data_IF_011314364587
#
_entry.id   IF_011314364587
#
_cell.length_a   1.000
_cell.length_b   1.000
_cell.length_c   1.000
_cell.angle_alpha   90.00
_cell.angle_beta   90.00
_cell.angle_gamma   90.00
#
_symmetry.space_group_name_H-M   'P 1'
#
loop_
_entity.id
_entity.type
_entity.pdbx_description
1 polymer ?
#
# COMPACT_ATOMS: atom_id res chain seq x y z
N UNK A 1 11.33 7.20 -13.87
CA UNK A 1 11.62 5.90 -14.50
C UNK A 1 11.84 4.68 -13.15
N UNK A 2 10.87 3.61 -13.95
CA UNK A 2 11.03 2.23 -12.56
C UNK A 2 11.66 1.25 -13.80
N UNK A 3 12.79 0.58 -13.32
CA UNK A 3 12.90 -0.81 -13.72
C UNK A 3 12.95 -1.84 -12.25
N UNK A 4 12.76 -3.13 -12.49
CA UNK A 4 12.82 -3.96 -11.55
C UNK A 4 13.15 -5.20 -11.97
N UNK A 5 13.50 -5.85 -11.74
CA UNK A 5 14.22 -7.48 -11.71
C UNK A 5 13.86 -8.27 -10.86
N UNK A 6 13.41 -9.73 -10.52
CA UNK A 6 13.23 -10.33 -10.03
C UNK A 6 13.70 -11.66 -10.11
N UNK A 7 14.10 -12.56 -9.97
CA UNK A 7 14.67 -13.89 -9.74
C UNK A 7 14.34 -14.67 -8.64
N UNK A 8 13.42 -16.18 -8.77
CA UNK A 8 13.09 -16.54 -7.91
C UNK A 8 13.13 -18.12 -8.41
N UNK A 9 13.63 -19.08 -7.60
CA UNK A 9 13.89 -20.43 -7.76
C UNK A 9 13.47 -21.69 -6.58
N UNK A 10 12.92 -22.53 -7.32
CA UNK A 10 12.52 -23.63 -5.90
C UNK A 10 14.13 -24.03 -5.48
N UNK A 11 14.00 -24.66 -4.40
CA UNK A 11 15.29 -25.08 -3.51
C UNK A 11 14.88 -26.58 -3.18
N UNK A 12 13.45 -27.28 -3.38
CA UNK A 12 12.78 -28.34 -3.06
C UNK A 12 11.78 -28.68 -3.47
N UNK A 13 11.41 -30.02 -3.53
CA UNK A 13 9.74 -30.46 -3.59
C UNK A 13 8.81 -30.10 -2.58
N UNK A 14 9.19 -29.93 -1.37
CA UNK A 14 8.16 -29.06 -1.12
C UNK A 14 7.97 -27.25 -0.61
N UNK A 15 8.32 -26.79 -1.88
CA UNK A 15 8.04 -25.41 -2.09
C UNK A 15 8.58 -24.64 -1.58
N UNK A 16 10.03 -25.04 -1.38
CA UNK A 16 11.11 -23.76 -0.39
C UNK A 16 11.49 -22.73 -1.61
N UNK A 17 11.19 -21.76 -1.68
CA UNK A 17 11.65 -20.65 -2.88
C UNK A 17 12.58 -19.82 -2.19
N UNK A 18 13.76 -20.02 -3.28
CA UNK A 18 14.56 -17.99 -2.94
C UNK A 18 13.65 -17.46 -4.08
N UNK A 19 13.80 -16.46 -3.61
CA UNK A 19 14.18 -14.59 -4.16
C UNK A 19 15.04 -14.20 -4.04
N UNK A 20 15.17 -13.55 -5.25
CA UNK A 20 15.92 -12.10 -4.83
C UNK A 20 15.36 -11.12 -5.79
N UNK A 21 15.16 -9.40 -5.48
CA UNK A 21 14.88 -8.83 -6.02
C UNK A 21 15.86 -7.37 -5.91
N UNK A 22 15.40 -6.50 -7.28
CA UNK A 22 16.83 -5.48 -7.30
C UNK A 22 15.57 -4.38 -8.19
N UNK A 23 15.48 -3.28 -7.70
CA UNK A 23 14.85 -2.30 -8.14
C UNK A 23 15.16 -0.61 -8.13
N UNK A 24 15.13 0.01 -9.03
CA UNK A 24 15.43 1.46 -9.12
C UNK A 24 14.54 2.38 -9.62
N UNK A 25 14.34 3.14 -8.66
CA UNK A 25 13.10 4.18 -9.28
C UNK A 25 13.07 5.26 -9.48
N UNK A 26 13.61 6.34 -10.26
CA UNK A 26 14.18 7.82 -10.60
C UNK A 26 12.83 8.80 -10.78
N UNK A 27 12.67 9.52 -9.96
CA UNK A 27 11.94 10.75 -10.45
C UNK A 27 11.98 12.47 -10.32
N UNK A 28 12.34 13.02 -11.45
CA UNK A 28 12.18 14.03 -11.89
C UNK A 28 10.72 14.95 -11.94
N UNK A 29 9.79 15.41 -10.86
CA UNK A 29 8.88 16.37 -11.43
C UNK A 29 8.76 17.40 -11.77
N UNK A 30 8.26 17.74 -13.05
CA UNK A 30 8.19 18.98 -13.53
C UNK A 30 7.40 20.05 -12.83
N UNK A 31 6.85 19.28 -11.98
CA UNK A 31 6.58 20.50 -10.50
C UNK A 31 7.16 20.96 -9.73
N UNK A 32 7.43 22.53 -9.64
CA UNK A 32 8.62 23.14 -8.79
C UNK A 32 7.25 23.12 -7.30
N UNK A 33 8.18 22.94 -6.40
CA UNK A 33 7.87 22.96 -4.89
C UNK A 33 8.20 24.43 -4.71
N UNK A 34 6.70 25.12 -4.68
CA UNK A 34 7.10 27.02 -4.01
C UNK A 34 7.11 27.25 -2.33
N UNK A 35 8.46 26.80 -2.22
CA UNK A 35 8.11 27.42 -0.32
C UNK A 35 7.55 28.73 0.04
N UNK A 36 7.20 29.16 1.28
CA UNK A 36 6.97 30.38 1.85
C UNK A 36 7.86 31.54 1.55
N UNK A 37 7.77 32.51 1.13
CA UNK A 37 9.08 33.49 0.29
C UNK A 37 9.27 33.12 -1.40
N UNK A 38 8.62 32.48 -2.03
CA UNK A 38 8.83 32.90 -3.27
C UNK A 38 9.90 31.81 -3.94
N UNK A 39 10.66 31.00 -3.04
CA UNK A 39 11.97 29.92 -3.50
C UNK A 39 11.27 28.85 -4.25
N UNK A 40 11.55 28.92 -5.56
CA UNK A 40 11.13 27.80 -6.07
C UNK A 40 12.24 26.17 -6.05
N UNK A 41 11.95 25.54 -5.57
CA UNK A 41 12.32 24.37 -5.88
C UNK A 41 12.32 22.73 -7.00
N UNK A 42 12.86 22.85 -7.13
CA UNK A 42 12.88 21.32 -8.30
C UNK A 42 13.73 19.88 -7.11
N UNK A 43 12.62 19.11 -6.97
CA UNK A 43 13.13 17.83 -6.58
C UNK A 43 13.64 16.90 -7.39
N UNK A 44 14.64 16.18 -7.11
CA UNK A 44 14.82 15.07 -7.94
C UNK A 44 14.80 13.42 -6.63
N UNK A 45 14.58 12.46 -7.01
CA UNK A 45 14.14 11.53 -5.90
C UNK A 45 14.98 10.17 -6.92
N UNK A 46 15.56 9.91 -6.12
CA UNK A 46 15.82 8.39 -6.61
C UNK A 46 16.21 7.05 -5.40
N UNK A 47 15.46 6.06 -5.23
CA UNK A 47 15.02 5.37 -4.57
C UNK A 47 15.44 3.74 -5.11
N UNK A 48 16.49 3.14 -4.80
CA UNK A 48 17.17 1.67 -5.10
C UNK A 48 16.91 1.00 -4.01
N UNK A 49 16.39 -0.61 -4.31
CA UNK A 49 15.84 -1.36 -3.19
C UNK A 49 16.41 -2.73 -3.87
N UNK A 50 16.88 -3.57 -2.73
CA UNK A 50 17.77 -5.36 -2.83
C UNK A 50 17.05 -5.95 -1.84
N UNK A 51 16.89 -6.86 -2.32
CA UNK A 51 16.32 -7.99 -1.22
C UNK A 51 16.88 -9.20 -1.89
N UNK A 52 17.06 -10.41 -0.90
CA UNK A 52 17.25 -11.33 -0.61
C UNK A 52 16.35 -11.99 0.49
N UNK A 53 15.47 -13.42 -0.17
CA UNK A 53 14.70 -13.79 0.88
C UNK A 53 14.24 -15.48 0.66
N UNK A 54 13.63 -15.98 1.66
CA UNK A 54 13.45 -17.38 1.45
C UNK A 54 11.53 -17.48 1.71
N UNK A 55 10.98 -18.28 1.38
CA UNK A 55 9.71 -18.31 1.81
C UNK A 55 9.31 -20.24 1.64
N UNK A 56 8.63 -20.44 2.55
CA UNK A 56 8.16 -22.23 2.75
C UNK A 56 6.69 -22.07 3.01
N UNK A 57 6.19 -22.63 2.28
CA UNK A 57 4.62 -23.17 2.39
C UNK A 57 4.61 -24.00 3.41
N UNK A 58 4.06 -23.41 4.73
CA UNK A 58 3.59 -24.45 5.54
C UNK A 58 2.27 -25.03 5.40
N UNK A 59 1.44 -24.77 4.91
CA UNK A 59 0.06 -25.56 4.44
C UNK A 59 -0.23 -25.42 2.62
N UNK A 60 -0.18 -25.79 2.16
CA UNK A 60 -0.58 -25.88 0.64
C UNK A 60 -1.80 -27.13 0.63
N UNK A 61 -3.06 -26.34 0.71
CA UNK A 61 -4.42 -27.22 0.06
C UNK A 61 -4.74 -26.41 -0.71
N UNK A 62 -5.85 -27.10 -1.97
CA UNK A 62 -6.31 -26.38 -2.83
C UNK A 62 -7.39 -25.08 -2.09
N UNK A 63 -7.83 -25.39 -0.77
CA UNK A 63 -8.48 -24.54 0.03
C UNK A 63 -7.90 -23.64 0.98
N UNK A 64 -6.86 -23.68 1.42
CA UNK A 64 -6.05 -23.12 2.47
C UNK A 64 -4.29 -23.24 1.88
N UNK A 65 -3.48 -22.01 2.74
CA UNK A 65 -2.67 -21.87 1.89
C UNK A 65 -1.82 -21.11 3.46
N UNK A 66 -0.76 -21.36 3.67
CA UNK A 66 -0.11 -20.72 4.55
C UNK A 66 1.42 -20.42 4.26
N UNK A 67 1.59 -19.85 4.15
CA UNK A 67 3.50 -19.45 3.44
C UNK A 67 4.38 -18.63 4.91
N UNK A 68 5.58 -18.50 5.40
CA UNK A 68 5.95 -18.01 5.59
C UNK A 68 6.98 -17.49 5.17
N UNK A 69 7.64 -16.47 5.59
CA UNK A 69 9.00 -16.00 4.85
C UNK A 69 9.63 -15.06 5.69
N UNK A 70 11.22 -15.21 5.36
CA UNK A 70 12.34 -14.73 5.72
C UNK A 70 12.94 -13.60 4.76
N UNK A 71 13.33 -12.20 4.80
CA UNK A 71 13.73 -11.50 4.10
C UNK A 71 14.36 -10.79 4.67
N UNK A 72 15.44 -10.53 4.12
CA UNK A 72 16.71 -9.55 4.02
C UNK A 72 16.47 -8.39 3.17
N UNK A 73 16.28 -6.85 3.27
CA UNK A 73 16.44 -5.96 2.10
C UNK A 73 17.36 -4.49 2.26
N UNK A 74 17.51 -4.37 1.87
CA UNK A 74 18.58 -2.97 1.39
C UNK A 74 17.45 -1.74 0.95
N UNK A 75 17.44 -0.83 1.49
CA UNK A 75 16.90 0.54 0.49
C UNK A 75 17.86 2.03 0.69
N UNK A 76 18.16 2.11 -0.30
CA UNK A 76 18.93 3.66 -0.54
C UNK A 76 18.16 4.41 -1.03
N UNK A 77 17.56 5.71 -0.45
CA UNK A 77 16.66 6.42 -0.67
C UNK A 77 17.03 7.93 -0.77
N UNK A 78 17.74 8.59 -1.95
CA UNK A 78 18.09 10.20 -2.23
C UNK A 78 17.35 10.79 -2.81
N UNK A 79 17.16 12.18 -1.64
CA UNK A 79 16.24 13.33 -2.35
C UNK A 79 17.35 14.50 -2.38
N UNK A 80 17.18 15.09 -3.91
CA UNK A 80 17.84 16.18 -4.02
C UNK A 80 17.14 17.15 -4.22
N UNK A 81 16.96 18.42 -3.57
CA UNK A 81 16.52 20.14 -4.08
C UNK A 81 17.05 20.60 -4.17
N UNK A 82 16.39 21.09 -5.36
CA UNK A 82 17.69 22.37 -6.54
C UNK A 82 16.92 23.46 -6.27
N UNK A 83 17.69 24.89 -5.56
CA UNK A 83 16.58 26.02 -5.84
C UNK A 83 16.94 26.73 -7.07
N UNK A 84 15.81 26.78 -7.79
CA UNK A 84 15.75 27.66 -9.01
C UNK A 84 16.38 29.01 -9.32
N UNK A 85 17.60 29.11 -10.14
CA UNK A 85 17.41 30.37 -9.88
C UNK A 85 19.40 30.68 -9.35
N UNK A 86 19.50 29.59 -8.74
CA UNK A 86 20.46 29.72 -7.45
C UNK A 86 21.66 28.08 -7.41
N UNK A 87 22.53 28.44 -7.69
CA UNK A 87 23.68 27.09 -7.38
C UNK A 87 23.24 26.09 -5.82
N UNK A 88 22.16 26.14 -5.31
CA UNK A 88 22.42 25.57 -4.64
C UNK A 88 21.56 24.52 -4.35
N UNK A 89 22.23 23.22 -3.85
CA UNK A 89 21.46 21.94 -4.12
C UNK A 89 21.90 21.47 -2.37
N UNK A 90 20.34 21.45 -2.01
CA UNK A 90 20.18 20.48 -0.47
C UNK A 90 20.40 19.17 -0.56
N UNK A 91 20.64 17.80 -0.18
CA UNK A 91 20.70 16.56 -0.32
C UNK A 91 20.42 15.77 0.96
N UNK A 92 19.55 14.72 0.79
CA UNK A 92 19.23 13.89 1.90
C UNK A 92 19.30 12.94 1.59
N UNK A 93 19.43 12.17 2.57
CA UNK A 93 19.66 10.55 2.28
C UNK A 93 19.35 9.71 3.57
N UNK A 94 18.48 8.21 3.10
CA UNK A 94 18.62 7.57 4.18
C UNK A 94 18.49 6.42 3.65
N UNK A 95 20.18 5.45 4.15
CA UNK A 95 20.20 4.14 3.57
C UNK A 95 19.48 3.04 4.73
N UNK A 96 18.77 2.00 4.46
CA UNK A 96 17.88 1.42 5.44
C UNK A 96 18.61 0.17 5.39
N UNK A 97 18.91 -1.03 6.19
CA UNK A 97 19.09 -2.12 6.44
C UNK A 97 18.10 -3.06 7.47
N UNK A 98 17.89 -3.81 6.71
CA UNK A 98 16.49 -4.56 7.34
C UNK A 98 16.04 -6.24 7.02
N UNK A 99 15.60 -6.72 8.23
CA UNK A 99 15.27 -8.25 8.42
C UNK A 99 13.37 -8.35 8.55
N UNK A 100 13.18 -8.65 7.67
CA UNK A 100 11.52 -8.77 7.76
C UNK A 100 11.01 -10.48 7.74
N UNK A 101 10.58 -10.87 8.33
CA UNK A 101 9.42 -12.33 8.88
C UNK A 101 8.19 -12.30 8.87
N UNK A 102 7.40 -12.49 7.42
CA UNK A 102 6.36 -12.01 7.32
C UNK A 102 5.36 -13.48 6.68
N UNK A 103 4.34 -13.95 7.74
CA UNK A 103 3.09 -14.99 7.22
C UNK A 103 2.28 -14.57 6.74
N UNK A 104 1.48 -14.85 5.96
CA UNK A 104 0.31 -14.81 4.79
C UNK A 104 -0.31 -15.95 5.03
N UNK A 105 -1.60 -16.17 5.34
CA UNK A 105 -2.83 -17.07 5.43
C UNK A 105 -3.81 -16.95 4.44
N UNK A 106 -4.00 -17.97 3.66
CA UNK A 106 -5.27 -17.38 2.84
C UNK A 106 -6.00 -18.97 2.87
N UNK A 107 -7.57 -19.05 3.62
CA UNK A 107 -8.23 -19.70 3.66
C UNK A 107 -10.11 -19.47 2.39
N UNK A 108 -9.98 -20.26 1.34
CA UNK A 108 -10.92 -20.48 0.54
C UNK A 108 -12.15 -21.26 0.45
N UNK A 109 -13.37 -21.24 0.58
CA UNK A 109 -14.34 -21.75 0.83
C UNK A 109 -15.43 -21.73 -0.42
N UNK A 110 -16.56 -22.14 -0.57
CA UNK A 110 -17.11 -21.68 -1.78
C UNK A 110 -18.02 -20.85 -1.43
N UNK A 111 -18.53 -20.04 0.12
CA UNK A 111 -19.28 -18.83 0.38
C UNK A 111 -18.16 -17.85 0.91
N UNK A 112 -17.25 -17.99 1.61
CA UNK A 112 -15.72 -17.43 2.58
C UNK A 112 -14.68 -17.30 1.51
N UNK A 113 -14.02 -16.05 1.42
CA UNK A 113 -12.79 -15.97 1.51
C UNK A 113 -12.07 -15.32 2.85
N UNK A 114 -11.03 -16.22 3.87
CA UNK A 114 -9.83 -15.24 4.55
C UNK A 114 -8.67 -14.98 4.03
N UNK A 115 -8.43 -14.10 4.02
CA UNK A 115 -6.50 -13.55 3.80
C UNK A 115 -6.46 -12.80 5.22
N UNK A 116 -4.80 -13.69 6.02
CA UNK A 116 -4.94 -12.39 7.20
C UNK A 116 -2.93 -12.84 6.53
N UNK A 117 -2.34 -11.39 6.54
CA UNK A 117 -0.73 -11.09 6.68
C UNK A 117 -0.85 -10.56 7.89
N UNK A 118 1.11 -11.22 8.72
CA UNK A 118 1.07 -10.68 9.73
C UNK A 118 2.66 -10.58 9.16
N UNK A 119 3.19 -9.11 9.85
CA UNK A 119 4.91 -8.93 9.36
C UNK A 119 5.68 -8.71 10.64
N UNK A 120 6.90 -8.56 10.77
CA UNK A 120 7.88 -8.15 11.62
C UNK A 120 8.62 -7.75 11.64
N UNK A 121 9.19 -6.70 11.14
CA UNK A 121 10.01 -5.84 10.49
C UNK A 121 11.42 -4.93 11.68
N UNK A 122 12.74 -5.83 11.53
CA UNK A 122 13.93 -5.04 12.32
C UNK A 122 14.69 -4.23 11.17
N UNK A 123 14.96 -2.98 11.73
CA UNK A 123 16.13 -2.16 11.10
C UNK A 123 17.45 -2.74 11.77
N UNK A 124 18.38 -2.15 11.18
CA UNK A 124 19.77 -2.19 11.79
C UNK A 124 20.46 -1.16 11.22
N UNK A 125 21.22 -0.43 12.51
CA UNK A 125 22.37 0.80 12.54
C UNK A 125 23.70 0.22 12.10
N UNK A 126 23.51 -0.56 11.10
CA UNK A 126 24.74 -1.20 10.41
C UNK A 126 24.46 -1.46 9.26
N UNK A 127 25.72 -2.34 8.68
CA UNK A 127 25.95 -2.72 7.21
C UNK A 127 25.55 -2.11 6.23
N UNK A 128 26.40 -0.25 6.58
CA UNK A 128 25.85 0.60 5.77
C UNK A 128 24.57 1.64 5.77
N UNK A 129 23.80 0.87 6.76
CA UNK A 129 22.75 2.31 6.91
C UNK A 129 23.11 3.39 7.82
N UNK A 130 22.64 4.38 7.04
CA UNK A 130 22.89 5.85 7.73
C UNK A 130 21.59 6.64 7.10
N UNK A 131 21.17 8.05 7.86
CA UNK A 131 20.82 9.28 7.92
C UNK A 131 20.87 10.21 8.04
N UNK A 132 21.02 11.47 7.25
CA UNK A 132 20.68 12.73 7.59
C UNK A 132 19.28 13.03 8.32
N UNK A 133 18.44 12.17 8.87
CA UNK A 133 17.50 12.83 9.39
C UNK A 133 17.20 11.96 10.67
N UNK A 134 15.68 12.22 11.26
CA UNK A 134 15.94 12.05 12.87
C UNK A 134 15.00 10.92 12.80
N UNK A 135 15.93 9.73 12.11
CA UNK A 135 15.31 8.06 11.90
C UNK A 135 15.63 7.30 12.93
N UNK A 136 15.06 6.35 13.47
CA UNK A 136 15.61 5.11 14.13
C UNK A 136 15.91 4.00 12.82
N UNK A 137 16.81 3.86 12.71
CA UNK A 137 17.60 2.83 11.57
C UNK A 137 17.66 1.47 12.09
N UNK A 138 17.65 1.34 13.89
CA UNK A 138 17.31 0.08 14.23
C UNK A 138 15.84 -0.49 14.42
N UNK A 139 15.20 0.48 14.21
CA UNK A 139 13.12 0.44 14.36
C UNK A 139 12.73 -1.38 14.12
N UNK A 140 11.78 -1.49 15.42
CA UNK A 140 10.83 -2.75 15.31
C UNK A 140 9.61 -1.99 14.97
N UNK A 141 9.10 -2.76 14.15
CA UNK A 141 7.81 -2.36 13.48
C UNK A 141 6.73 -3.96 13.56
N UNK A 142 5.87 -3.91 13.50
CA UNK A 142 4.64 -4.72 13.46
C UNK A 142 3.66 -3.98 12.07
N UNK A 143 3.41 -4.87 11.69
CA UNK A 143 2.71 -4.66 10.08
C UNK A 143 0.93 -6.44 10.47
N UNK A 144 -0.07 -6.17 10.19
CA UNK A 144 -1.28 -6.95 10.64
C UNK A 144 -2.07 -6.45 9.65
N UNK A 145 -2.73 -7.34 8.03
CA UNK A 145 -3.62 -6.56 7.49
C UNK A 145 -4.46 -7.93 7.36
N UNK A 146 -5.95 -7.81 6.95
CA UNK A 146 -7.00 -8.84 6.80
C UNK A 146 -8.03 -8.44 5.95
N UNK A 147 -8.64 -9.21 5.20
CA UNK A 147 -9.75 -9.23 4.14
C UNK A 147 -10.52 -10.75 4.37
N UNK A 148 -11.93 -10.36 4.94
CA UNK A 148 -12.70 -11.14 4.80
C UNK A 148 -13.89 -11.03 4.04
N UNK A 149 -13.86 -12.11 2.84
CA UNK A 149 -15.26 -11.77 2.12
C UNK A 149 -16.37 -13.17 2.64
N UNK A 150 -17.41 -12.80 2.90
CA UNK A 150 -18.57 -13.41 3.06
C UNK A 150 -19.54 -13.27 1.64
N UNK A 151 -20.24 -14.38 1.35
CA UNK A 151 -21.11 -14.47 0.13
C UNK A 151 -22.82 -15.18 1.49
N UNK A 152 -23.43 -14.18 1.67
CA UNK A 152 -24.59 -14.19 1.93
C UNK A 152 -26.11 -13.83 1.27
N UNK A 153 -26.58 -15.30 1.09
CA UNK A 153 -27.57 -15.21 -0.18
C UNK A 153 -26.67 -15.29 -1.29
N UNK A 154 -27.39 -15.81 -2.52
CA UNK A 154 -26.32 -16.07 -3.60
C UNK A 154 -25.74 -15.18 -4.23
N UNK A 155 -26.94 -14.04 -3.89
CA UNK A 155 -26.25 -12.98 -4.76
C UNK A 155 -25.15 -11.73 -4.25
N UNK A 156 -25.68 -11.31 -2.57
CA UNK A 156 -24.82 -10.61 -1.37
C UNK A 156 -23.76 -11.37 -1.39
N UNK A 157 -22.46 -10.58 -1.19
CA UNK A 157 -21.35 -10.23 -0.77
C UNK A 157 -20.64 -8.81 0.09
N UNK A 158 -20.51 -9.26 1.45
CA UNK A 158 -20.17 -8.12 2.21
C UNK A 158 -18.32 -8.87 2.20
N UNK A 159 -17.63 -7.93 2.00
CA UNK A 159 -16.01 -7.90 2.45
C UNK A 159 -15.47 -6.75 3.56
N UNK A 160 -15.34 -6.95 4.37
CA UNK A 160 -14.24 -6.48 5.27
C UNK A 160 -12.83 -6.75 5.58
N UNK A 161 -12.39 -5.18 5.56
CA UNK A 161 -10.67 -4.81 5.30
C UNK A 161 -10.52 -4.37 6.11
N UNK A 162 -9.30 -5.01 7.01
CA UNK A 162 -8.34 -3.77 7.97
C UNK A 162 -7.24 -4.01 7.84
N UNK A 163 -6.29 -3.01 8.29
CA UNK A 163 -4.65 -2.60 8.60
C UNK A 163 -4.26 -2.10 9.72
N UNK A 164 -3.22 -2.67 10.29
CA UNK A 164 -2.71 -2.40 11.54
C UNK A 164 -1.18 -2.30 11.39
N UNK A 165 -0.32 -0.78 11.90
CA UNK A 165 0.66 -0.36 12.05
C UNK A 165 1.31 0.03 13.01
N UNK A 166 2.49 -0.58 13.74
CA UNK A 166 2.72 -0.06 14.95
C UNK A 166 3.75 -0.61 14.79
N UNK A 167 4.69 0.79 15.89
CA UNK A 167 5.93 1.18 16.09
C UNK A 167 6.35 1.50 17.46
N UNK A 168 7.20 1.56 18.29
CA UNK A 168 7.35 3.11 18.99
C UNK A 168 8.68 3.50 18.57
N UNK A 169 9.65 3.50 17.22
CA UNK A 169 10.29 4.26 16.69
C UNK A 169 10.19 5.29 15.65
N UNK A 170 10.51 6.34 15.27
CA UNK A 170 10.39 6.96 14.27
C UNK A 170 11.16 6.56 12.81
N UNK A 171 9.77 6.09 12.19
CA UNK A 171 10.38 5.79 11.24
C UNK A 171 11.19 6.73 9.79
N UNK A 172 11.68 5.84 9.01
CA UNK A 172 12.02 6.15 7.58
C UNK A 172 10.68 6.28 6.96
N UNK A 173 10.74 7.24 5.84
CA UNK A 173 9.62 7.56 5.12
C UNK A 173 9.23 6.49 4.20
N UNK A 174 9.77 5.59 4.21
CA UNK A 174 9.80 4.55 3.22
C UNK A 174 9.24 3.00 3.91
N UNK A 175 9.34 3.26 5.14
CA UNK A 175 9.08 2.35 6.49
C UNK A 175 7.58 3.00 6.81
N UNK A 176 7.10 3.97 6.64
CA UNK A 176 5.74 4.88 7.37
C UNK A 176 4.28 3.86 7.01
N UNK A 177 3.65 3.68 8.13
CA UNK A 177 2.09 3.11 7.42
C UNK A 177 1.77 4.33 6.49
N UNK A 178 1.17 4.16 4.97
CA UNK A 178 0.63 4.97 4.17
C UNK A 178 -0.86 4.45 4.06
N UNK A 179 -1.89 5.44 3.81
CA UNK A 179 -3.24 5.35 3.80
C UNK A 179 -3.77 6.44 2.58
N UNK A 180 -4.76 6.09 2.25
CA UNK A 180 -5.76 6.90 1.29
C UNK A 180 -6.10 5.95 -0.17
N UNK A 181 -6.70 6.90 -1.03
CA UNK A 181 -7.23 5.98 -2.43
C UNK A 181 -8.05 4.62 -2.25
N UNK A 182 -7.83 3.67 -3.02
CA UNK A 182 -8.38 2.47 -2.52
C UNK A 182 -7.81 1.20 -1.39
N UNK A 183 -6.98 2.22 -0.99
CA UNK A 183 -6.83 1.39 0.42
C UNK A 183 -7.03 2.03 1.48
N UNK A 184 -7.97 2.02 2.33
CA UNK A 184 -8.60 3.40 3.27
C UNK A 184 -8.73 4.48 3.02
N UNK A 185 -9.53 4.83 2.20
CA UNK A 185 -9.14 6.36 2.28
C UNK A 185 -10.04 6.80 0.88
N UNK A 186 -10.94 6.50 0.39
CA UNK A 186 -11.27 5.88 -1.55
C UNK A 186 -11.57 7.68 -1.95
N UNK A 187 -11.88 8.60 -0.47
CA UNK A 187 -12.29 9.70 -1.08
C UNK A 187 -11.14 10.65 -1.08
N UNK A 188 -10.26 10.26 -0.80
CA UNK A 188 -8.93 10.80 -0.61
C UNK A 188 -7.79 10.43 -1.73
N UNK A 189 -7.16 11.27 -2.39
CA UNK A 189 -5.11 10.66 -3.20
C UNK A 189 -4.74 9.61 -2.20
N UNK A 190 -4.18 8.77 -2.99
CA UNK A 190 -3.59 7.47 -2.38
C UNK A 190 -2.38 7.78 -1.31
N UNK A 191 -1.98 8.67 -1.23
CA UNK A 191 -0.91 9.01 -0.02
C UNK A 191 -1.47 9.82 0.82
N UNK A 192 -2.19 10.09 0.78
CA UNK A 192 -3.47 11.32 1.79
C UNK A 192 -2.55 11.20 3.48
N UNK A 193 -2.18 10.48 3.87
CA UNK A 193 -1.52 10.11 5.10
C UNK A 193 -0.53 9.44 5.73
N UNK A 194 0.20 9.60 6.27
CA UNK A 194 1.55 8.90 6.46
C UNK A 194 1.58 8.51 7.88
N UNK A 195 2.68 7.81 8.70
CA UNK A 195 2.88 8.09 10.19
C UNK A 195 3.32 6.86 10.27
N UNK A 196 4.14 6.83 11.68
CA UNK A 196 5.05 5.62 11.95
C UNK A 196 3.78 4.62 12.30
N UNK A 197 2.87 5.46 13.14
CA UNK A 197 1.50 4.45 13.62
C UNK A 197 0.39 4.78 12.51
N UNK A 198 -0.65 3.64 12.48
CA UNK A 198 -1.82 3.76 11.87
C UNK A 198 -2.31 2.29 11.70
N UNK A 199 -3.93 2.57 11.73
CA UNK A 199 -4.70 1.40 11.24
C UNK A 199 -5.95 2.38 10.01
N UNK A 200 -5.96 1.12 9.44
CA UNK A 200 -7.19 0.92 8.44
C UNK A 200 -8.66 0.23 8.54
N UNK A 201 -9.50 0.86 8.11
CA UNK A 201 -11.00 -0.25 8.23
C UNK A 201 -11.36 0.20 7.41
N UNK A 202 -11.75 -1.20 6.57
CA UNK A 202 -13.35 -0.44 5.64
C UNK A 202 -13.96 -2.01 5.19
N UNK A 203 -15.20 -1.57 4.84
CA UNK A 203 -16.56 -2.96 5.00
C UNK A 203 -17.13 -2.48 3.40
N UNK A 204 -17.26 -2.95 2.73
CA UNK A 204 -18.11 -3.10 1.52
C UNK A 204 -19.60 -4.16 1.28
N UNK A 205 -20.30 -3.52 0.76
CA UNK A 205 -21.24 -4.55 0.25
C UNK A 205 -21.72 -4.16 -1.25
N UNK A 206 -22.03 -5.72 -1.45
CA UNK A 206 -22.02 -5.98 -3.26
C UNK A 206 -23.65 -6.35 -3.24
N UNK A 207 -24.09 -6.65 -4.77
CA UNK A 207 -24.63 -7.68 -4.60
C UNK A 207 -24.28 -7.52 -6.30
N UNK A 208 -24.49 -8.55 -6.82
CA UNK A 208 -24.14 -9.54 -8.30
C UNK A 208 -25.12 -9.78 -9.12
N UNK A 209 -25.41 -9.06 -9.75
CA UNK A 209 -26.20 -9.83 -11.48
C UNK A 209 -25.52 -10.15 -12.15
N UNK A 210 -25.58 -11.36 -12.43
CA UNK A 210 -25.68 -12.19 -13.65
C UNK A 210 -26.49 -12.10 -14.95
N UNK A 211 -25.92 -12.32 -15.53
CA UNK A 211 -26.76 -12.14 -17.15
C UNK A 211 -26.18 -13.16 -18.05
N UNK A 212 -27.25 -13.47 -18.88
CA UNK A 212 -26.87 -14.28 -20.16
C UNK A 212 -26.55 -12.77 -21.04
N UNK A 213 -25.53 -12.18 -21.30
CA UNK A 213 -25.30 -11.29 -21.50
C UNK A 213 -24.05 -11.47 -23.08
N UNK A 214 -23.51 -11.32 -24.36
CA UNK A 214 -22.32 -10.94 -25.09
C UNK A 214 -21.58 -10.20 -24.61
N UNK A 215 -21.74 -9.37 -24.03
CA UNK A 215 -20.92 -8.21 -23.66
C UNK A 215 -20.60 -8.13 -21.90
N UNK A 216 -21.59 -7.90 -21.61
CA UNK A 216 -22.06 -7.79 -19.91
C UNK A 216 -22.66 -9.09 -19.32
N UNK A 217 -21.59 -9.43 -18.69
CA UNK A 217 -22.36 -10.82 -18.04
C UNK A 217 -22.03 -10.76 -16.53
N UNK A 218 -21.57 -9.68 -16.11
CA UNK A 218 -21.73 -9.41 -14.45
C UNK A 218 -21.72 -8.13 -14.56
N UNK A 219 -22.72 -7.45 -13.54
CA UNK A 219 -23.28 -6.07 -13.06
C UNK A 219 -23.20 -6.28 -11.53
N UNK A 220 -22.28 -5.44 -10.94
CA UNK A 220 -22.25 -5.42 -9.45
C UNK A 220 -21.86 -4.36 -8.70
N UNK A 221 -23.22 -3.48 -8.56
CA UNK A 221 -23.34 -2.04 -7.59
C UNK A 221 -22.66 -2.85 -6.22
N UNK A 222 -22.02 -1.93 -5.41
CA UNK A 222 -21.58 -1.80 -4.62
C UNK A 222 -21.87 -0.66 -3.49
N UNK A 223 -21.46 -0.61 -1.92
CA UNK A 223 -21.51 0.91 -1.16
C UNK A 223 -20.15 0.07 -0.64
N UNK A 224 -19.47 0.79 0.22
CA UNK A 224 -18.65 0.78 0.97
C UNK A 224 -18.40 2.18 1.93
N UNK A 225 -17.97 1.77 3.11
CA UNK A 225 -17.28 2.77 3.96
C UNK A 225 -15.87 2.53 4.47
N UNK A 226 -15.36 3.00 4.33
CA UNK A 226 -13.54 3.31 5.26
C UNK A 226 -13.17 4.39 6.41
N UNK A 227 -12.26 4.05 7.05
CA UNK A 227 -12.14 4.96 7.67
C UNK A 227 -10.55 4.49 8.11
N UNK A 228 -9.53 5.47 8.42
CA UNK A 228 -7.92 5.28 8.78
C UNK A 228 -7.41 6.79 9.45
N UNK A 229 -7.09 5.99 10.39
CA UNK A 229 -5.78 7.39 11.04
C UNK A 229 -4.75 6.79 11.11
N UNK A 230 -3.50 7.79 10.76
CA UNK A 230 -1.93 7.69 10.88
C UNK A 230 -1.34 9.05 12.41
N UNK A 231 -0.26 8.34 12.86
CA UNK A 231 -0.33 9.61 13.66
C UNK A 231 1.53 8.92 13.87
N UNK A 232 2.26 10.13 14.46
CA UNK A 232 3.85 10.14 14.44
C UNK A 232 4.04 10.07 15.83
N UNK A 233 5.02 9.62 15.99
CA UNK A 233 5.47 8.75 17.67
C UNK A 233 6.61 10.47 18.21
N UNK A 234 7.19 10.94 17.47
CA UNK A 234 7.78 11.93 17.63
C UNK A 234 7.72 13.15 17.13
N UNK A 235 7.08 13.42 15.88
CA UNK A 235 6.89 14.38 15.50
C UNK A 235 5.23 15.35 16.05
N UNK A 236 5.82 16.40 16.27
CA UNK A 236 4.18 17.21 16.70
C UNK A 236 3.85 17.34 15.90
N UNK A 237 3.04 16.68 14.94
CA UNK A 237 2.40 17.15 13.57
C UNK A 237 1.05 16.68 14.26
N UNK A 238 0.01 17.46 13.85
CA UNK A 238 -1.20 16.86 13.83
C UNK A 238 -1.77 15.47 13.58
N UNK A 239 -2.40 14.46 14.17
CA UNK A 239 -2.79 13.13 13.46
C UNK A 239 -3.87 13.27 12.20
N UNK A 240 -3.78 12.30 11.56
CA UNK A 240 -4.24 12.56 10.22
C UNK A 240 -5.69 11.74 10.19
N UNK A 241 -6.79 12.42 9.93
CA UNK A 241 -8.19 11.10 10.56
C UNK A 241 -9.12 11.27 9.04
N UNK A 242 -9.22 10.16 8.43
CA UNK A 242 -9.77 10.14 7.37
C UNK A 242 -10.77 9.03 7.53
N UNK A 243 -12.04 9.23 6.84
CA UNK A 243 -13.27 8.27 6.58
C UNK A 243 -14.04 8.59 5.19
N UNK A 244 -14.31 8.06 4.55
CA UNK A 244 -14.99 8.16 3.69
C UNK A 244 -16.05 7.07 2.81
N UNK A 245 -16.98 7.64 2.33
CA UNK A 245 -18.40 6.56 1.84
C UNK A 245 -18.05 6.59 0.39
N UNK A 246 -18.47 5.60 -0.21
CA UNK A 246 -18.06 5.17 -1.52
C UNK A 246 -19.70 4.71 -2.30
N UNK A 247 -19.75 5.04 -3.31
CA UNK A 247 -20.64 3.81 -4.10
C UNK A 247 -19.87 3.53 -5.71
N UNK A 248 -20.44 2.78 -5.87
CA UNK A 248 -19.72 2.19 -7.15
C UNK A 248 -20.62 1.14 -7.51
N UNK A 249 -20.33 0.85 -9.53
CA UNK A 249 -20.44 -0.37 -9.93
C UNK A 249 -19.58 -1.11 -11.10
N UNK A 250 -19.46 -2.36 -10.50
CA UNK A 250 -18.33 -2.93 -11.73
C UNK A 250 -19.34 -3.83 -12.84
N UNK A 251 -18.56 -3.89 -13.72
CA UNK A 251 -19.15 -4.24 -15.17
C UNK A 251 -18.19 -4.69 -15.91
N UNK A 252 -18.90 -6.11 -16.42
CA UNK A 252 -18.04 -6.98 -17.30
C UNK A 252 -18.43 -8.39 -17.91
N UNK A 253 -17.47 -8.24 -18.91
CA UNK A 253 -17.69 -9.90 -19.22
C UNK A 253 -17.47 -11.28 -18.31
N UNK A 254 -17.05 -10.79 -17.08
CA UNK A 254 -16.53 -11.66 -15.65
C UNK A 254 -15.38 -12.31 -16.17
N UNK A 255 -14.62 -12.67 -17.41
CA UNK A 255 -13.63 -13.46 -18.06
C UNK A 255 -12.39 -12.31 -18.45
N UNK A 256 -12.60 -11.52 -19.49
CA UNK A 256 -11.43 -10.84 -20.55
C UNK A 256 -11.17 -9.42 -19.66
N UNK A 257 -12.46 -8.73 -19.47
CA UNK A 257 -12.22 -7.09 -19.33
C UNK A 257 -13.32 -7.41 -17.81
N UNK A 258 -12.86 -5.88 -17.05
CA UNK A 258 -14.05 -5.65 -15.95
C UNK A 258 -13.24 -3.71 -15.68
N UNK A 259 -14.48 -2.85 -15.72
CA UNK A 259 -14.97 -1.88 -15.76
C UNK A 259 -15.09 -1.55 -14.54
N UNK A 260 -14.95 -0.63 -13.68
CA UNK A 260 -15.11 0.02 -12.41
C UNK A 260 -15.65 1.11 -12.78
N UNK A 261 -16.74 2.16 -12.00
CA UNK A 261 -17.22 3.36 -12.00
C UNK A 261 -17.07 3.76 -10.46
N UNK A 262 -16.54 4.30 -9.77
CA UNK A 262 -16.81 4.80 -8.33
C UNK A 262 -16.77 6.38 -7.98
N UNK A 263 -17.73 6.71 -7.01
CA UNK A 263 -17.76 7.96 -6.19
C UNK A 263 -17.49 8.12 -5.33
N UNK A 264 -16.95 8.61 -4.34
CA UNK A 264 -16.40 8.79 -3.20
C UNK A 264 -16.52 9.72 -2.50
N UNK A 265 -17.05 10.06 -1.36
CA UNK A 265 -16.68 11.92 -0.95
C UNK A 265 -15.78 11.49 0.86
N UNK A 266 -15.25 12.42 0.60
CA UNK A 266 -14.41 12.82 2.23
C UNK A 266 -15.41 12.98 3.01
N UNK A 267 -15.00 12.64 4.20
CA UNK A 267 -15.87 13.07 5.39
C UNK A 267 -15.76 13.67 6.57
N UNK A 268 -14.39 13.14 7.17
CA UNK A 268 -13.27 13.75 8.59
C UNK A 268 -12.31 15.05 7.39
N UNK A 269 -10.95 14.89 7.33
CA UNK A 269 -10.08 15.78 7.27
C UNK A 269 -10.45 16.25 5.44
N UNK A 270 -9.64 17.47 4.80
CA UNK A 270 -9.96 18.21 3.75
C UNK A 270 -8.87 16.83 2.89
N UNK A 271 -9.15 16.56 1.60
CA UNK A 271 -7.99 16.03 0.27
C UNK A 271 -6.74 16.85 0.35
N UNK A 272 -5.27 16.81 0.48
CA UNK A 272 -4.42 17.23 -0.02
C UNK A 272 -4.61 17.71 -1.13
N UNK A 273 -4.82 17.17 -1.87
CA UNK A 273 -4.54 17.71 -3.68
C UNK A 273 -5.97 18.43 -4.04
N UNK A 274 -6.55 18.64 -3.10
CA UNK A 274 -7.64 19.40 -3.48
C UNK A 274 -8.29 20.62 -2.83
N UNK A 275 -7.81 20.40 -1.44
CA UNK A 275 -8.06 21.38 -0.15
C UNK A 275 -9.58 21.08 -0.14
N UNK A 276 -10.68 20.70 -0.45
CA UNK A 276 -11.63 20.19 -0.06
C UNK A 276 -12.10 18.75 0.59
N UNK A 277 -13.37 18.95 0.65
CA UNK A 277 -14.55 17.34 0.56
C UNK A 277 -15.51 16.95 -0.49
N UNK A 278 -15.10 17.73 -1.35
CA UNK A 278 -15.66 17.52 -2.68
C UNK A 278 -15.53 15.48 -3.26
N UNK A 279 -16.93 15.15 -4.04
CA UNK A 279 -16.72 13.61 -3.89
C UNK A 279 -15.59 13.57 -5.33
N UNK A 280 -14.97 12.80 -5.56
CA UNK A 280 -14.12 11.71 -6.68
C UNK A 280 -14.71 11.12 -7.26
N UNK A 281 -14.02 11.17 -8.63
CA UNK A 281 -14.45 10.24 -9.11
C UNK A 281 -13.59 9.49 -9.66
N UNK A 282 -13.65 7.98 -9.76
CA UNK A 282 -12.75 6.90 -10.21
C UNK A 282 -12.87 6.08 -11.61
N UNK A 283 -12.45 5.69 -11.89
CA UNK A 283 -12.49 4.93 -12.88
C UNK A 283 -11.53 3.67 -13.53
N UNK A 284 -11.95 2.87 -12.79
CA UNK A 284 -10.60 1.26 -13.89
C UNK A 284 -11.00 1.03 -14.36
N UNK A 285 -9.87 0.43 -15.28
CA UNK A 285 -10.13 -0.59 -16.18
C UNK A 285 -9.25 -1.55 -16.09
N UNK A 286 -9.66 -3.10 -16.20
CA UNK A 286 -8.75 -3.87 -16.40
C UNK A 286 -9.08 -5.08 -17.43
N UNK A 287 -7.88 -5.43 -18.38
CA UNK A 287 -8.11 -6.38 -19.60
C UNK A 287 -7.35 -7.47 -18.98
N UNK A 288 -7.44 -9.14 -19.03
CA UNK A 288 -6.93 -9.98 -18.95
C UNK A 288 -7.03 -10.72 -20.39
N UNK A 289 -5.67 -11.03 -21.23
CA UNK A 289 -5.61 -11.66 -22.13
C UNK A 289 -5.50 -13.20 -21.90
#
# INVERSE_FOLDING_TARGET
>A
HYYRVDYSQYLDSEGTQLALSASRYRSDPSAVVRLQGGIDLKQHRENDRYSIGLSHPLIASPNEWLSLSARFYAVDDTTDYRVVGFPLKISTSTDIRAMAFEGDWRKATDKQLRIISAGVYQGFDRFGANTDADYDLDFFRLRLSGVQSDRFFDSWQGVASAALYWTDDSLPDSERAVFGGQNFGRGYPSDQASGDKGWGAAYEVNYSFRRDGDWVKLLQPYIVFDAAKTWFNELQVQDSKMSSAALGLRFGDAQYYNISLEVAKPMSDIALDSFNRRPRFTVSFSYQL
#
